data_IF_679748709898
#
_entry.id   IF_679748709898
#
_cell.length_a   1.000
_cell.length_b   1.000
_cell.length_c   1.000
_cell.angle_alpha   90.00
_cell.angle_beta   90.00
_cell.angle_gamma   90.00
#
_symmetry.space_group_name_H-M   'P 1'
#
loop_
_entity.id
_entity.type
_entity.pdbx_description
1 polymer ?
#
# COMPACT_ATOMS: atom_id res chain seq x y z
N UNK A 1 -40.06 -2.80 9.71
CA UNK A 1 -38.72 -2.02 9.02
C UNK A 1 -37.68 -2.70 8.62
N UNK A 2 -37.02 -3.27 7.86
CA UNK A 2 -35.86 -3.95 7.78
C UNK A 2 -34.91 -3.37 8.66
N UNK A 3 -34.26 -4.37 9.51
CA UNK A 3 -33.07 -3.53 10.05
C UNK A 3 -32.21 -4.75 9.24
N UNK A 4 -31.11 -4.24 8.89
CA UNK A 4 -29.97 -4.83 8.38
C UNK A 4 -29.10 -4.94 9.78
N UNK A 5 -28.19 -6.66 10.23
CA UNK A 5 -27.91 -6.88 11.23
C UNK A 5 -26.32 -7.35 10.41
N UNK A 6 -26.01 -7.17 9.11
CA UNK A 6 -24.51 -7.84 8.52
C UNK A 6 -23.63 -7.03 8.85
N UNK A 7 -23.09 -7.37 9.52
CA UNK A 7 -21.74 -6.75 10.23
C UNK A 7 -20.64 -6.89 9.15
N UNK A 8 -20.48 -6.15 7.96
CA UNK A 8 -19.50 -6.45 7.21
C UNK A 8 -17.81 -5.71 7.72
N UNK A 9 -17.16 -6.46 7.86
CA UNK A 9 -14.98 -6.19 7.36
C UNK A 9 -14.89 -6.37 6.63
N UNK A 10 -14.40 -5.57 5.87
CA UNK A 10 -13.69 -5.45 4.93
C UNK A 10 -11.79 -4.66 4.95
N UNK A 11 -11.39 -5.56 4.89
CA UNK A 11 -9.81 -5.53 4.54
C UNK A 11 -9.13 -5.20 3.33
N UNK A 12 -8.35 -4.23 3.41
CA UNK A 12 -8.26 -3.68 1.49
C UNK A 12 -6.55 -3.75 1.92
N UNK A 13 -5.68 -4.18 0.74
CA UNK A 13 -4.35 -4.32 0.54
C UNK A 13 -4.15 -2.73 0.49
N UNK A 14 -2.74 -2.55 0.31
CA UNK A 14 -2.21 -0.78 0.37
C UNK A 14 -1.41 -0.80 -0.92
N UNK A 15 -0.40 -1.36 -1.67
CA UNK A 15 0.45 -1.58 -2.20
C UNK A 15 0.21 -1.70 -3.27
N UNK A 16 0.00 -1.01 -4.42
CA UNK A 16 -0.52 -1.42 -6.77
C UNK A 16 -2.07 -1.75 -5.79
N UNK A 17 -2.54 -1.44 -4.93
CA UNK A 17 -4.34 -1.37 -4.62
C UNK A 17 -4.72 0.10 -4.56
N UNK A 18 -4.39 0.47 -3.30
CA UNK A 18 -4.92 2.12 -3.12
C UNK A 18 -3.45 3.19 -3.80
N UNK A 19 -2.41 2.45 -3.80
CA UNK A 19 -0.93 3.52 -4.47
C UNK A 19 -0.36 2.79 -5.06
N UNK A 20 0.45 3.56 -5.92
CA UNK A 20 1.29 2.84 -6.60
C UNK A 20 2.95 2.44 -5.89
N UNK A 21 3.71 1.85 -5.92
CA UNK A 21 4.50 1.40 -4.92
C UNK A 21 5.38 0.92 -5.83
N UNK A 22 5.85 0.55 -6.38
CA UNK A 22 6.68 -0.98 -7.25
C UNK A 22 7.77 0.39 -8.11
N UNK A 23 6.97 0.92 -8.56
CA UNK A 23 7.31 1.97 -9.79
C UNK A 23 8.06 3.38 -9.63
N UNK A 24 7.39 4.07 -8.65
CA UNK A 24 7.73 5.05 -8.02
C UNK A 24 9.06 4.69 -7.14
N UNK A 25 9.37 4.00 -6.41
CA UNK A 25 10.60 3.28 -6.14
C UNK A 25 11.51 2.54 -6.81
N UNK A 26 11.23 2.00 -7.80
CA UNK A 26 12.03 2.20 -8.98
C UNK A 26 13.08 3.16 -9.53
N UNK A 27 11.70 4.04 -9.77
CA UNK A 27 12.66 5.29 -10.28
C UNK A 27 13.32 6.12 -9.70
N UNK A 28 12.65 6.47 -8.23
CA UNK A 28 13.94 6.90 -7.41
C UNK A 28 15.03 6.25 -7.11
N UNK A 29 15.13 5.09 -7.63
CA UNK A 29 16.58 4.11 -7.42
C UNK A 29 17.04 4.32 -8.68
N UNK A 30 16.61 5.25 -9.31
CA UNK A 30 16.93 4.87 -11.32
C UNK A 30 17.01 3.70 -11.99
N UNK A 31 16.33 3.04 -11.62
CA UNK A 31 15.85 1.70 -12.14
C UNK A 31 15.04 1.19 -13.41
N UNK A 32 15.35 0.73 -14.16
CA UNK A 32 14.27 0.67 -14.91
C UNK A 32 13.39 -0.98 -14.47
N UNK A 33 11.94 -0.51 -15.11
CA UNK A 33 10.76 -1.57 -14.79
C UNK A 33 11.13 -2.44 -15.79
N UNK A 34 11.07 -3.87 -15.44
CA UNK A 34 10.78 -4.74 -16.45
C UNK A 34 9.80 -4.75 -17.02
N UNK A 35 9.71 -5.32 -18.29
CA UNK A 35 8.70 -5.40 -19.06
C UNK A 35 7.06 -5.91 -18.60
N UNK A 36 6.33 -6.23 -18.48
CA UNK A 36 4.79 -6.32 -17.99
C UNK A 36 5.03 -7.77 -17.89
N UNK A 37 5.65 -8.92 -19.28
CA UNK A 37 5.60 -10.26 -19.01
C UNK A 37 6.78 -10.45 -18.27
N UNK A 38 7.77 -9.98 -17.56
CA UNK A 38 9.07 -10.08 -16.67
C UNK A 38 8.57 -9.53 -15.40
N UNK A 39 7.48 -9.38 -14.95
CA UNK A 39 6.87 -8.99 -13.63
C UNK A 39 7.09 -9.78 -12.83
N UNK A 40 7.19 -9.75 -11.34
CA UNK A 40 7.75 -10.55 -10.78
C UNK A 40 6.98 -10.72 -9.12
N UNK A 41 6.25 -11.17 -8.83
CA UNK A 41 5.53 -11.09 -7.50
C UNK A 41 6.70 -10.83 -6.11
N UNK A 42 7.72 -11.21 -6.70
CA UNK A 42 8.93 -10.85 -4.95
C UNK A 42 9.61 -9.71 -6.03
N UNK A 43 9.88 -8.88 -5.06
CA UNK A 43 11.44 -7.59 -5.35
C UNK A 43 12.29 -8.16 -6.10
N UNK A 44 13.27 -8.98 -5.02
CA UNK A 44 14.69 -9.41 -5.62
C UNK A 44 14.43 -10.41 -7.00
N UNK A 45 13.36 -10.84 -7.55
CA UNK A 45 13.30 -11.53 -8.97
C UNK A 45 13.19 -10.78 -9.80
N UNK A 46 12.16 -9.58 -9.83
CA UNK A 46 11.56 -8.71 -10.89
C UNK A 46 12.96 -7.69 -11.20
N UNK A 47 13.53 -7.20 -10.28
CA UNK A 47 14.94 -6.33 -10.72
C UNK A 47 16.19 -7.55 -10.43
N UNK A 48 16.30 -8.64 -10.26
CA UNK A 48 17.51 -9.13 -10.37
C UNK A 48 18.63 -8.92 -9.35
N UNK A 49 18.15 -8.88 -7.88
CA UNK A 49 19.09 -8.16 -7.25
C UNK A 49 19.09 -9.00 -5.73
N UNK A 50 20.01 -9.47 -4.99
CA UNK A 50 19.76 -9.93 -3.91
C UNK A 50 18.90 -9.35 -2.99
N UNK A 51 18.35 -10.40 -2.12
CA UNK A 51 17.36 -10.43 -0.60
C UNK A 51 17.92 -9.25 -0.10
N UNK A 52 19.11 -9.02 0.37
CA UNK A 52 19.23 -7.78 1.17
C UNK A 52 19.06 -6.47 0.26
N UNK A 53 19.68 -6.44 -1.01
CA UNK A 53 19.26 -5.42 -1.78
C UNK A 53 18.22 -5.09 -2.47
N UNK A 54 17.11 -5.77 -2.41
CA UNK A 54 15.73 -5.67 -2.71
C UNK A 54 15.00 -5.16 -1.24
N UNK A 55 15.47 -5.63 0.22
CA UNK A 55 14.97 -5.25 1.43
C UNK A 55 15.90 -3.47 1.51
N UNK A 56 16.95 -3.46 1.09
CA UNK A 56 17.21 -2.04 1.28
C UNK A 56 17.00 -1.06 0.00
N UNK A 57 16.41 -1.60 -1.04
CA UNK A 57 15.73 -0.48 -1.67
C UNK A 57 14.34 -0.19 -1.11
N UNK A 58 13.29 -0.97 -0.44
CA UNK A 58 12.16 -0.54 -0.15
C UNK A 58 12.55 0.07 0.62
N UNK A 59 13.37 0.27 1.95
CA UNK A 59 13.89 0.59 3.55
C UNK A 59 14.10 2.32 2.72
N UNK A 60 15.05 2.18 1.78
CA UNK A 60 15.43 3.52 1.71
C UNK A 60 14.39 4.30 1.01
N UNK A 61 13.50 3.66 0.24
CA UNK A 61 12.13 4.38 -0.46
C UNK A 61 11.78 4.95 0.76
N UNK A 62 11.13 4.36 2.07
CA UNK A 62 10.38 4.59 2.98
C UNK A 62 10.50 5.68 3.18
N UNK A 63 12.10 6.39 3.40
CA UNK A 63 12.48 7.41 4.11
C UNK A 63 12.84 8.78 3.37
N UNK A 64 11.37 8.86 2.43
CA UNK A 64 12.35 9.48 0.97
C UNK A 64 10.62 10.24 1.49
N UNK A 65 10.58 11.74 0.86
CA UNK A 65 9.57 12.82 0.90
C UNK A 65 8.66 12.02 -0.58
N UNK A 66 9.64 11.68 -1.42
CA UNK A 66 8.64 10.83 -2.83
C UNK A 66 7.67 9.68 -2.00
N UNK A 67 8.12 9.01 -0.91
CA UNK A 67 6.88 8.20 -0.64
C UNK A 67 5.96 8.46 0.12
N UNK A 68 6.27 9.60 0.86
CA UNK A 68 5.17 10.18 1.61
C UNK A 68 3.92 10.67 0.96
N UNK A 69 4.25 11.80 -0.44
CA UNK A 69 3.83 12.08 -1.29
C UNK A 69 3.24 11.44 -2.28
N UNK A 70 2.97 10.12 -2.22
CA UNK A 70 2.36 9.02 -3.31
C UNK A 70 1.16 9.55 -3.95
N UNK A 71 0.65 9.63 -4.84
CA UNK A 71 -0.74 10.07 -5.27
C UNK A 71 -1.52 8.63 -5.26
N UNK A 72 -2.74 8.65 -4.62
CA UNK A 72 -3.59 7.23 -4.88
C UNK A 72 -3.84 7.13 -6.20
N UNK A 73 -3.69 5.87 -6.67
CA UNK A 73 -4.37 5.74 -7.84
C UNK A 73 -5.57 6.19 -7.95
N UNK A 74 -5.84 6.72 -9.29
CA UNK A 74 -7.04 7.53 -9.62
C UNK A 74 -8.68 6.54 -9.47
N UNK A 75 -9.75 6.94 -8.77
CA UNK A 75 -10.56 6.18 -8.32
C UNK A 75 -10.48 5.68 -7.17
N UNK A 76 -9.62 5.18 -6.32
CA UNK A 76 -9.28 4.72 -5.38
C UNK A 76 -10.14 5.32 -4.10
N UNK A 77 -10.51 6.66 -3.95
CA UNK A 77 -10.61 7.36 -2.97
C UNK A 77 -12.23 7.53 -2.78
N UNK A 78 -13.18 7.28 -4.33
CA UNK A 78 -14.33 7.57 -4.31
C UNK A 78 -14.80 5.84 -4.05
N UNK A 79 -14.09 4.59 -4.69
CA UNK A 79 -14.19 3.60 -4.41
C UNK A 79 -14.13 3.32 -3.01
N UNK A 80 -12.96 3.47 -2.08
CA UNK A 80 -12.95 3.10 -0.65
C UNK A 80 -14.01 3.97 0.11
N UNK A 81 -14.40 5.45 -0.29
CA UNK A 81 -15.66 6.02 0.11
C UNK A 81 -17.02 5.37 0.25
N UNK A 82 -17.29 4.65 -1.01
CA UNK A 82 -18.38 4.03 -1.54
C UNK A 82 -18.43 2.59 -0.55
N UNK A 83 -17.51 2.07 -0.49
CA UNK A 83 -17.61 0.89 0.34
C UNK A 83 -17.70 1.03 1.68
N UNK A 84 -17.11 1.97 2.51
CA UNK A 84 -17.31 2.63 3.49
C UNK A 84 -18.73 2.69 3.77
N UNK A 85 -19.86 3.11 3.10
CA UNK A 85 -21.18 3.35 3.34
C UNK A 85 -21.93 1.88 3.47
N UNK A 86 -21.27 0.67 3.20
CA UNK A 86 -22.39 -0.58 3.18
C UNK A 86 -21.42 -1.17 4.52
N UNK A 87 -20.02 -0.93 5.00
CA UNK A 87 -19.00 -1.94 5.77
C UNK A 87 -19.34 -0.91 7.25
N UNK A 88 -19.17 -1.89 8.80
CA UNK A 88 -19.08 -1.79 9.70
C UNK A 88 -17.72 -1.27 10.38
N UNK A 89 -16.75 -1.78 9.67
CA UNK A 89 -15.20 -1.89 9.86
C UNK A 89 -14.76 -1.93 8.56
N UNK A 90 -13.26 -1.16 8.75
CA UNK A 90 -12.85 -1.04 7.30
C UNK A 90 -10.91 -0.86 7.54
N UNK A 91 -10.78 -2.02 7.32
CA UNK A 91 -8.82 -1.98 7.75
C UNK A 91 -8.24 -2.23 6.17
N UNK A 92 -6.98 -1.14 6.59
CA UNK A 92 -5.78 -1.43 5.88
C UNK A 92 -4.83 -2.79 6.43
N UNK A 93 -4.77 -3.93 5.59
CA UNK A 93 -4.00 -5.10 5.47
C UNK A 93 -2.83 -4.98 4.70
N UNK A 94 -1.68 -4.68 5.00
CA UNK A 94 -0.08 -4.33 3.83
C UNK A 94 0.66 -5.30 5.15
N UNK A 95 1.64 -5.96 3.91
CA UNK A 95 2.86 -6.66 4.51
C UNK A 95 3.96 -5.54 4.35
N UNK A 96 3.98 -4.23 4.30
CA UNK A 96 4.51 -3.04 4.97
C UNK A 96 5.53 -3.75 6.34
N UNK A 97 6.57 -3.31 6.26
CA UNK A 97 7.34 -3.18 7.84
C UNK A 97 7.09 -2.25 9.17
N UNK A 98 7.53 -2.74 10.42
CA UNK A 98 7.02 -1.56 11.36
C UNK A 98 7.31 -0.33 10.60
N UNK A 99 8.89 -0.47 10.34
CA UNK A 99 9.67 0.92 9.95
C UNK A 99 9.34 2.23 9.07
N UNK A 100 8.39 1.17 8.42
CA UNK A 100 7.17 2.48 7.54
C UNK A 100 5.96 2.55 8.52
N UNK A 101 5.55 2.12 9.42
CA UNK A 101 3.95 2.44 10.13
C UNK A 101 3.77 4.13 10.01
N UNK A 102 5.01 4.90 10.59
CA UNK A 102 4.29 6.14 10.71
C UNK A 102 4.08 6.90 9.89
N UNK A 103 4.89 6.87 8.77
CA UNK A 103 4.74 7.22 7.17
C UNK A 103 3.53 6.70 6.22
N UNK A 104 3.05 5.44 6.50
CA UNK A 104 2.05 5.05 6.21
C UNK A 104 0.38 5.26 6.63
N UNK A 105 0.64 5.41 8.08
CA UNK A 105 -0.05 6.09 8.59
C UNK A 105 -0.52 7.45 8.27
N UNK A 106 0.22 8.07 8.45
CA UNK A 106 0.46 9.29 7.64
C UNK A 106 -0.35 9.65 6.31
N UNK A 107 0.43 8.57 5.51
CA UNK A 107 -0.49 8.65 4.54
C UNK A 107 -1.82 8.28 4.08
N UNK A 108 -1.84 6.97 4.57
CA UNK A 108 -3.49 6.88 4.67
C UNK A 108 -4.72 8.20 5.08
N UNK A 109 -3.85 8.88 6.61
CA UNK A 109 -4.72 10.06 7.11
C UNK A 109 -5.02 10.50 5.99
N UNK A 110 -4.24 11.56 5.31
CA UNK A 110 -4.45 12.38 4.85
C UNK A 110 -4.86 12.25 3.40
N UNK A 111 -4.81 10.72 2.57
CA UNK A 111 -5.20 10.32 0.99
C UNK A 111 -6.92 10.14 1.55
N UNK A 112 -7.14 9.23 2.40
CA UNK A 112 -8.52 8.63 2.73
C UNK A 112 -9.17 8.55 4.28
N UNK A 113 -9.04 10.29 4.45
CA UNK A 113 -9.74 10.97 5.86
C UNK A 113 -10.89 10.27 6.46
N UNK A 114 -10.82 9.54 7.32
CA UNK A 114 -11.68 9.00 8.19
C UNK A 114 -12.58 7.58 7.67
N UNK A 115 -11.72 7.15 6.78
CA UNK A 115 -12.61 6.00 5.86
C UNK A 115 -11.99 4.66 6.69
N UNK A 116 -10.56 4.23 7.14
CA UNK A 116 -10.25 3.12 8.10
C UNK A 116 -9.84 3.15 9.32
N UNK A 117 -10.66 2.33 9.90
CA UNK A 117 -10.51 1.76 11.50
C UNK A 117 -8.75 1.85 12.20
N UNK A 118 -8.00 1.08 11.05
CA UNK A 118 -7.18 0.85 11.56
C UNK A 118 -6.26 0.19 10.33
N UNK A 119 -4.91 0.51 10.55
CA UNK A 119 -3.81 0.02 9.22
C UNK A 119 -2.92 -1.31 9.90
N UNK A 120 -2.97 -2.34 10.08
CA UNK A 120 -2.38 -3.57 10.34
C UNK A 120 -1.33 -3.39 9.29
N UNK A 121 -0.09 -3.33 10.29
CA UNK A 121 1.20 -4.10 9.27
C UNK A 121 1.63 -5.39 9.88
N UNK A 122 1.49 -6.20 8.63
CA UNK A 122 2.00 -7.55 8.94
C UNK A 122 3.29 -8.23 8.95
N UNK A 123 4.25 -6.98 8.85
CA UNK A 123 5.76 -7.59 8.29
C UNK A 123 5.92 -8.55 7.14
N UNK A 124 5.30 -9.08 6.24
CA UNK A 124 5.52 -9.93 5.17
C UNK A 124 6.81 -9.62 4.26
N UNK A 125 6.85 -8.50 3.71
CA UNK A 125 7.69 -7.97 2.79
C UNK A 125 8.98 -8.14 3.46
N UNK A 126 9.36 -9.15 3.13
CA UNK A 126 11.27 -9.48 3.47
C UNK A 126 12.37 -9.38 2.15
#
# INVERSE_FOLDING_TARGET
>A
MLVNFNMQRIAVDLDEVLVPFVRPMAAWHRREMPSARKYKYVYRDMFQVSEEESQRMVRDFYKTPEFLFLHPILGSQRAMLRMRRGANKMYIVTGRQDAAREQTELWVDRNFPGIFDDVILTNSYT
#
